data_IF_787187896186
#
_entry.id   IF_787187896186
#
_cell.length_a   1.000
_cell.length_b   1.000
_cell.length_c   1.000
_cell.angle_alpha   90.00
_cell.angle_beta   90.00
_cell.angle_gamma   90.00
#
_symmetry.space_group_name_H-M   'P 1'
#
loop_
_entity.id
_entity.type
_entity.pdbx_description
1 polymer ?
#
# COMPACT_ATOMS: atom_id res chain seq x y z
N UNK A 1 7.09 16.45 -12.63
CA UNK A 1 6.18 15.55 -11.34
C UNK A 1 5.34 15.21 -11.93
N UNK A 2 5.59 13.34 -12.47
CA UNK A 2 4.25 12.83 -12.68
C UNK A 2 3.03 13.01 -12.23
N UNK A 3 2.04 13.65 -12.68
CA UNK A 3 0.61 13.33 -12.22
C UNK A 3 0.44 11.74 -12.03
N UNK A 4 0.53 10.90 -11.26
CA UNK A 4 0.20 10.02 -10.77
C UNK A 4 -1.58 10.25 -10.71
N UNK A 5 -1.65 9.86 -11.58
CA UNK A 5 -3.90 9.74 -11.79
C UNK A 5 -3.98 8.74 -10.81
N UNK A 6 -4.64 8.90 -9.68
CA UNK A 6 -5.35 7.44 -8.59
C UNK A 6 -5.99 6.63 -9.42
N UNK A 7 -4.74 5.37 -9.39
CA UNK A 7 -5.34 4.37 -9.97
C UNK A 7 -6.37 3.42 -9.46
N UNK A 8 -7.39 3.62 -10.40
CA UNK A 8 -8.86 2.88 -9.96
C UNK A 8 -8.09 1.34 -9.78
N UNK A 9 -7.75 1.14 -8.26
CA UNK A 9 -7.77 -0.09 -7.80
C UNK A 9 -8.58 -0.98 -7.76
N UNK A 10 -8.43 -2.05 -8.06
CA UNK A 10 -9.83 -3.61 -8.33
C UNK A 10 -9.81 -3.80 -6.56
N UNK A 11 -9.18 -3.95 -6.37
CA UNK A 11 -8.05 -4.37 -4.61
C UNK A 11 -7.46 -5.42 -4.27
N UNK A 12 -7.25 -6.08 -3.66
CA UNK A 12 -6.10 -7.68 -3.58
C UNK A 12 -6.80 -8.03 -4.59
N UNK A 13 -6.02 -9.49 -4.95
CA UNK A 13 -6.08 -10.74 -5.71
C UNK A 13 -6.99 -11.37 -5.18
N UNK A 14 -7.34 -12.30 -5.68
CA UNK A 14 -8.76 -12.86 -5.08
C UNK A 14 -8.09 -14.32 -4.07
N UNK A 15 -8.51 -13.95 -3.06
CA UNK A 15 -8.40 -14.65 -1.58
C UNK A 15 -6.98 -14.23 -0.69
N UNK A 16 -6.40 -12.68 -1.40
CA UNK A 16 -5.56 -12.14 -0.31
C UNK A 16 -5.96 -11.04 0.08
N UNK A 17 -7.33 -10.47 0.06
CA UNK A 17 -7.69 -9.48 0.90
C UNK A 17 -8.24 -10.21 2.29
N UNK A 18 -8.31 -11.70 2.83
CA UNK A 18 -8.51 -12.27 3.91
C UNK A 18 -7.09 -12.62 4.31
N UNK A 19 -5.78 -12.96 4.07
CA UNK A 19 -4.80 -13.21 4.29
C UNK A 19 -4.43 -11.49 4.92
N UNK A 20 -4.67 -10.44 4.26
CA UNK A 20 -3.39 -9.33 4.64
C UNK A 20 -4.71 -8.55 5.71
N UNK A 21 -5.74 -9.06 5.67
CA UNK A 21 -6.81 -8.28 6.90
C UNK A 21 -6.63 -8.84 7.97
N UNK A 22 -6.17 -10.56 7.85
CA UNK A 22 -6.23 -11.55 9.34
C UNK A 22 -4.65 -10.69 9.71
N UNK A 23 -3.97 -10.16 8.80
CA UNK A 23 -2.63 -9.87 9.12
C UNK A 23 -2.22 -8.44 10.02
N UNK A 24 -3.24 -7.58 9.02
CA UNK A 24 -2.69 -5.96 9.21
C UNK A 24 -4.28 -5.75 9.35
N UNK A 25 -5.35 -6.05 9.58
CA UNK A 25 -6.62 -5.47 9.72
C UNK A 25 -6.62 -4.35 11.56
N UNK A 26 -5.96 -5.03 12.40
CA UNK A 26 -5.89 -4.64 13.55
C UNK A 26 -5.25 -3.36 14.08
N UNK A 27 -4.15 -3.02 13.24
CA UNK A 27 -3.08 -2.04 12.89
C UNK A 27 -4.42 -1.21 12.90
N UNK A 28 -5.82 -1.13 12.32
CA UNK A 28 -6.48 0.36 11.96
C UNK A 28 -7.35 0.13 12.40
N UNK A 29 -7.58 -0.47 14.18
CA UNK A 29 -8.35 -0.96 15.13
C UNK A 29 -9.22 -1.59 15.19
N UNK A 30 -10.58 -2.01 15.21
CA UNK A 30 -11.76 -2.67 15.34
C UNK A 30 -12.42 -2.61 13.66
N UNK A 31 -12.09 -2.58 13.13
CA UNK A 31 -12.93 -2.51 11.54
C UNK A 31 -13.03 -3.83 10.99
N UNK A 32 -14.16 -4.07 10.30
CA UNK A 32 -14.08 -4.81 8.99
C UNK A 32 -13.00 -5.43 8.44
N UNK A 33 -12.82 -6.22 7.65
CA UNK A 33 -12.01 -6.59 6.23
C UNK A 33 -13.07 -5.91 4.82
N UNK A 34 -14.15 -5.17 5.08
CA UNK A 34 -14.46 -4.31 3.87
C UNK A 34 -14.08 -3.09 4.27
N UNK A 35 -14.08 -2.42 4.80
CA UNK A 35 -13.69 -1.48 5.88
C UNK A 35 -11.97 -1.11 5.45
N UNK A 36 -11.05 -2.40 6.10
CA UNK A 36 -10.01 -2.42 5.55
C UNK A 36 -9.91 -2.34 4.00
N UNK A 37 -10.27 -2.43 3.21
CA UNK A 37 -10.57 -2.68 1.83
C UNK A 37 -10.58 -1.60 1.17
N UNK A 38 -11.84 -0.70 2.21
CA UNK A 38 -12.03 0.78 1.32
C UNK A 38 -10.67 1.59 1.98
N UNK A 39 -10.18 1.63 3.03
CA UNK A 39 -9.72 2.29 3.42
C UNK A 39 -7.79 2.21 2.74
N UNK A 40 -8.20 1.62 1.77
CA UNK A 40 -6.42 0.91 1.47
C UNK A 40 -6.57 1.82 0.09
N UNK A 41 -8.06 1.57 -0.28
CA UNK A 41 -8.42 2.26 -1.52
C UNK A 41 -8.46 3.76 -1.59
N UNK A 42 -8.62 3.87 -0.27
CA UNK A 42 -8.91 5.69 0.20
C UNK A 42 -7.66 6.50 0.10
N UNK A 43 -6.49 5.38 0.83
CA UNK A 43 -5.74 5.82 1.13
C UNK A 43 -4.88 6.35 -0.37
N UNK A 44 -4.76 5.19 -1.23
CA UNK A 44 -4.32 5.14 -2.31
C UNK A 44 -4.49 6.57 -3.32
N UNK A 45 -6.33 6.90 -2.80
CA UNK A 45 -6.53 8.42 -3.72
C UNK A 45 -6.32 9.57 -3.13
N UNK A 46 -6.08 9.40 -1.83
CA UNK A 46 -5.69 10.40 -0.39
C UNK A 46 -4.75 10.99 -1.35
N UNK A 47 -5.06 12.77 -1.36
CA UNK A 47 -4.15 14.02 -1.19
C UNK A 47 -2.99 14.67 0.06
N UNK A 48 -1.98 14.44 0.19
CA UNK A 48 -1.38 14.81 1.19
C UNK A 48 0.20 15.06 1.12
N UNK A 49 0.84 15.30 2.26
CA UNK A 49 2.51 14.97 2.25
C UNK A 49 2.71 13.86 2.21
N UNK A 50 2.74 12.64 1.18
CA UNK A 50 3.03 11.25 1.43
C UNK A 50 3.93 11.11 0.31
N UNK A 51 5.52 10.33 0.93
CA UNK A 51 6.09 9.74 0.31
C UNK A 51 5.82 8.79 -1.01
N UNK A 52 6.25 8.80 -1.58
CA UNK A 52 5.36 7.91 -2.95
C UNK A 52 6.49 7.54 -4.52
N UNK A 53 6.60 6.18 -4.61
CA UNK A 53 7.46 6.23 -5.83
C UNK A 53 6.79 5.43 -6.68
N UNK A 54 7.39 5.44 -7.87
CA UNK A 54 6.80 4.26 -8.69
C UNK A 54 7.81 3.66 -9.47
N UNK A 55 8.22 1.98 -9.08
CA UNK A 55 9.15 1.42 -9.94
C UNK A 55 8.95 0.89 -10.71
N UNK A 56 8.85 0.27 -12.30
CA UNK A 56 8.14 -0.34 -12.98
C UNK A 56 6.43 -0.21 -13.18
N UNK A 57 5.78 -1.22 -12.66
CA UNK A 57 4.58 -1.29 -12.61
C UNK A 57 3.96 -1.33 -10.87
N UNK A 58 5.61 -0.95 -10.10
CA UNK A 58 5.21 -0.93 -8.76
C UNK A 58 4.81 0.33 -7.76
N UNK A 59 3.90 0.42 -7.75
CA UNK A 59 3.27 1.83 -6.61
C UNK A 59 3.66 1.97 -4.94
N UNK A 60 4.29 2.36 -4.74
CA UNK A 60 4.67 2.79 -3.48
C UNK A 60 3.64 3.93 -2.77
N UNK A 61 3.11 4.12 -1.47
CA UNK A 61 3.02 5.38 -0.85
C UNK A 61 3.14 4.75 0.62
N UNK A 62 3.83 5.67 1.08
CA UNK A 62 3.66 6.13 2.12
C UNK A 62 3.61 7.68 3.33
N UNK A 63 2.91 7.24 4.27
CA UNK A 63 2.70 8.43 5.10
C UNK A 63 3.57 8.01 6.45
N UNK A 64 4.34 9.75 6.51
CA UNK A 64 5.07 9.41 7.46
C UNK A 64 4.41 9.95 8.84
N UNK A 65 3.25 10.50 9.00
CA UNK A 65 2.54 11.08 10.39
C UNK A 65 1.43 10.13 11.02
N UNK A 66 1.55 9.22 9.93
CA UNK A 66 0.58 7.64 10.31
C UNK A 66 1.22 6.52 10.57
N UNK A 67 2.30 6.59 9.77
CA UNK A 67 3.16 5.65 9.29
C UNK A 67 2.27 4.53 8.16
N UNK A 68 1.70 4.57 7.41
CA UNK A 68 0.58 3.91 6.56
C UNK A 68 1.72 3.78 5.60
N UNK A 69 1.83 2.66 5.12
CA UNK A 69 2.18 1.95 3.86
C UNK A 69 1.42 1.47 3.01
N UNK A 70 1.16 1.49 1.73
CA UNK A 70 0.78 1.11 0.94
C UNK A 70 1.33 0.97 -0.74
N UNK A 71 1.03 -0.84 -0.90
CA UNK A 71 2.11 -1.15 -2.33
C UNK A 71 0.85 -1.81 -3.01
N UNK A 72 1.03 -1.19 -4.23
CA UNK A 72 -0.23 -1.63 -5.63
C UNK A 72 0.88 -2.03 -6.79
N UNK A 73 0.32 -2.80 -7.59
CA UNK A 73 0.95 -3.00 -8.98
C UNK A 73 -0.25 -2.37 -9.76
N UNK A 74 0.20 -1.84 -10.90
CA UNK A 74 -1.14 -0.85 -11.87
C UNK A 74 -0.73 -1.25 -12.65
N UNK A 75 -0.42 -2.08 -13.85
CA UNK A 75 -0.69 -2.90 -14.36
C UNK A 75 -2.07 -4.34 -14.09
N UNK A 76 -2.28 -4.93 -12.91
CA UNK A 76 -3.66 -5.37 -13.13
C UNK A 76 -4.23 -4.63 -11.71
N UNK A 77 -3.78 -4.00 -11.67
CA UNK A 77 -4.50 -2.63 -10.81
C UNK A 77 -4.52 -3.09 -9.53
N UNK A 78 -4.03 -4.24 -8.99
CA UNK A 78 -3.98 -5.18 -7.64
C UNK A 78 -3.50 -4.33 -6.15
N UNK A 79 -4.00 -4.39 -5.49
CA UNK A 79 -3.02 -3.70 -3.90
C UNK A 79 -2.21 -5.51 -3.76
N UNK A 80 -0.95 -4.84 -3.14
CA UNK A 80 -0.05 -6.30 -2.77
C UNK A 80 0.08 -5.80 -1.33
N UNK A 81 -0.08 -4.93 -1.22
CA UNK A 81 0.23 -4.84 0.99
C UNK A 81 -0.53 -3.78 1.14
N UNK A 82 -0.91 -3.57 2.62
CA UNK A 82 -1.84 -1.91 3.15
C UNK A 82 -1.68 -2.75 4.69
N UNK A 83 -0.62 -1.60 5.05
CA UNK A 83 -0.26 -1.81 6.89
C UNK A 83 0.06 -0.34 7.19
N UNK A 84 0.17 -0.44 8.33
CA UNK A 84 0.82 0.53 9.81
C UNK A 84 2.66 -0.28 9.83
N UNK A 85 3.43 0.93 9.32
CA UNK A 85 4.90 0.64 9.95
C UNK A 85 5.15 0.92 11.40
N UNK A 86 5.64 0.07 11.82
CA UNK A 86 5.97 0.39 13.16
C UNK A 86 7.89 1.58 13.38
N UNK A 87 7.45 2.82 13.98
CA UNK A 87 8.01 4.08 13.52
C UNK A 87 9.53 3.86 14.09
N UNK A 88 9.65 2.75 15.09
CA UNK A 88 10.96 2.61 15.71
C UNK A 88 12.16 1.61 15.39
N UNK A 89 11.55 0.93 13.89
CA UNK A 89 12.60 0.33 13.23
C UNK A 89 13.09 0.89 11.75
N UNK A 90 13.80 0.66 11.20
CA UNK A 90 14.40 0.93 9.33
C UNK A 90 13.17 1.63 8.82
N UNK A 91 13.67 2.61 7.82
CA UNK A 91 12.64 3.24 7.27
C UNK A 91 11.75 2.16 6.41
N UNK A 92 10.46 2.03 6.76
CA UNK A 92 9.42 1.32 6.18
C UNK A 92 9.50 1.63 4.90
N UNK A 93 9.39 2.85 4.48
CA UNK A 93 9.26 3.32 2.83
C UNK A 93 10.70 2.99 1.62
N UNK A 94 11.85 2.70 2.62
CA UNK A 94 13.36 2.22 1.79
C UNK A 94 12.54 0.42 1.82
N UNK A 95 12.49 0.03 2.73
CA UNK A 95 11.63 -1.83 3.14
C UNK A 95 11.11 -2.13 1.75
N UNK A 96 9.86 -0.82 1.74
CA UNK A 96 9.14 -1.34 0.73
C UNK A 96 9.52 -1.16 -0.91
N UNK A 97 10.76 -0.21 -0.68
CA UNK A 97 11.14 0.15 -2.03
C UNK A 97 12.28 -1.16 -2.61
N UNK A 98 12.73 -1.20 -1.84
CA UNK A 98 13.68 -2.58 -1.81
C UNK A 98 12.91 -3.88 -2.07
N UNK A 99 11.64 -4.00 -1.97
CA UNK A 99 10.91 -5.02 -2.06
C UNK A 99 10.68 -4.91 -3.33
N UNK A 100 9.98 -3.98 -3.83
CA UNK A 100 9.29 -3.71 -5.35
C UNK A 100 10.65 -3.45 -6.61
N UNK A 101 11.94 -3.20 -6.40
CA UNK A 101 12.74 -3.32 -7.05
C UNK A 101 13.10 -5.04 -7.36
N UNK A 102 13.43 -5.68 -6.20
CA UNK A 102 13.24 -7.55 -6.00
C UNK A 102 12.22 -8.17 -7.09
N UNK A 103 11.52 -7.80 -6.65
CA UNK A 103 9.49 -8.02 -7.69
C UNK A 103 10.20 -7.62 -9.71
N UNK A 104 10.76 -6.20 -9.50
CA UNK A 104 10.74 -5.82 -11.11
C UNK A 104 11.99 -6.57 -11.42
N UNK A 105 13.29 -6.79 -10.57
CA UNK A 105 14.11 -7.36 -11.62
C UNK A 105 14.05 -8.71 -11.69
N UNK A 106 12.92 -9.69 -11.39
CA UNK A 106 12.98 -11.09 -11.97
C UNK A 106 12.03 -11.16 -12.85
#
# INVERSE_FOLDING_TARGET
MTHIHPARWKGFSKGKLADHYKKHGKEFGSISQIEYLKKAKEFAAESGPFEQIQIGNMFIRYDPDTGRVFTGNISDREIRTFYIADKRGTDAFEDAVRTAEEIVGK
#
